data_IF_494554647196
#
_entry.id   IF_494554647196
#
_cell.length_a   1.000
_cell.length_b   1.000
_cell.length_c   1.000
_cell.angle_alpha   90.00
_cell.angle_beta   90.00
_cell.angle_gamma   90.00
#
_symmetry.space_group_name_H-M   'P 1'
#
loop_
_entity.id
_entity.type
_entity.pdbx_description
1 polymer ?
#
# COMPACT_ATOMS: atom_id res chain seq x y z
N UNK A 1 23.58 -51.47 3.52
CA UNK A 1 22.51 -50.83 4.19
C UNK A 1 22.07 -50.13 5.52
N UNK A 2 23.18 -49.81 6.54
CA UNK A 2 22.81 -49.49 7.36
C UNK A 2 23.38 -47.71 7.65
N UNK A 3 24.07 -47.51 6.82
CA UNK A 3 24.68 -46.67 6.27
C UNK A 3 23.66 -45.62 5.51
N UNK A 4 22.60 -46.32 4.31
CA UNK A 4 21.16 -45.88 4.12
C UNK A 4 19.87 -45.60 5.25
N UNK A 5 20.15 -46.12 6.50
CA UNK A 5 19.02 -46.29 7.52
C UNK A 5 19.49 -45.04 7.97
N UNK A 6 20.85 -44.73 8.50
CA UNK A 6 20.96 -43.73 8.88
C UNK A 6 20.80 -42.11 8.47
N UNK A 7 21.09 -42.31 7.19
CA UNK A 7 20.46 -41.14 6.05
C UNK A 7 19.06 -40.40 6.33
N UNK A 8 18.69 -41.85 5.91
CA UNK A 8 16.84 -42.04 5.74
C UNK A 8 16.72 -40.70 7.39
N UNK A 9 17.10 -41.65 8.62
CA UNK A 9 16.36 -40.59 9.93
C UNK A 9 17.25 -39.54 9.79
N UNK A 10 18.30 -39.57 9.41
CA UNK A 10 18.69 -37.80 9.79
C UNK A 10 17.26 -37.05 8.73
N UNK A 11 17.09 -37.64 7.69
CA UNK A 11 16.28 -36.60 6.52
C UNK A 11 14.73 -36.35 6.98
N UNK A 12 14.39 -37.90 8.11
CA UNK A 12 12.71 -37.47 8.26
C UNK A 12 12.96 -36.26 9.23
N UNK A 13 13.83 -36.22 9.88
CA UNK A 13 14.01 -35.18 11.69
C UNK A 13 13.82 -33.44 10.84
N UNK A 14 14.09 -33.89 9.88
CA UNK A 14 14.19 -31.58 9.51
C UNK A 14 12.63 -31.44 8.55
N UNK A 15 12.12 -32.82 8.60
CA UNK A 15 10.72 -32.37 8.06
C UNK A 15 9.74 -32.05 8.81
N UNK A 16 10.29 -32.18 10.52
CA UNK A 16 9.16 -32.28 11.45
C UNK A 16 9.17 -30.45 12.13
N UNK A 17 9.94 -29.48 11.44
CA UNK A 17 10.35 -28.53 12.10
C UNK A 17 9.43 -27.12 11.51
N UNK A 18 8.11 -27.37 10.43
CA UNK A 18 7.18 -26.48 9.98
C UNK A 18 5.84 -26.70 10.65
N UNK A 19 5.81 -25.91 12.01
CA UNK A 19 4.58 -25.64 12.34
C UNK A 19 4.27 -24.14 12.44
N UNK A 20 4.14 -23.89 11.22
CA UNK A 20 3.19 -22.20 11.03
C UNK A 20 1.90 -22.55 11.99
N UNK A 21 2.57 -22.17 13.22
CA UNK A 21 0.72 -21.85 13.86
C UNK A 21 -0.09 -20.69 13.55
N UNK A 22 -1.05 -21.36 12.75
CA UNK A 22 -2.65 -20.61 12.89
C UNK A 22 -3.06 -20.20 14.39
N UNK A 23 -2.60 -19.48 14.69
CA UNK A 23 -3.44 -19.13 15.98
C UNK A 23 -4.63 -18.43 15.81
N UNK A 24 -5.77 -19.20 15.43
CA UNK A 24 -6.53 -18.70 15.05
C UNK A 24 -7.55 -18.15 16.51
N UNK A 25 -8.24 -16.96 16.71
CA UNK A 25 -8.61 -16.27 17.51
C UNK A 25 -7.49 -15.38 18.70
N UNK A 26 -7.86 -14.43 18.64
CA UNK A 26 -7.11 -13.02 18.81
C UNK A 26 -8.62 -12.83 19.16
N UNK A 27 -9.23 -12.41 20.43
CA UNK A 27 -10.48 -11.66 20.55
C UNK A 27 -10.63 -10.41 19.81
N UNK A 28 -11.52 -9.81 18.94
CA UNK A 28 -11.77 -8.95 18.36
C UNK A 28 -11.95 -7.77 19.61
N UNK A 29 -11.26 -6.89 19.23
CA UNK A 29 -10.83 -5.68 20.23
C UNK A 29 -12.08 -5.26 20.04
N UNK A 30 -12.92 -4.97 21.35
CA UNK A 30 -14.13 -3.90 21.37
C UNK A 30 -14.21 -3.40 20.57
N UNK A 31 -15.99 -3.32 20.12
CA UNK A 31 -16.41 -2.00 19.10
C UNK A 31 -15.90 -0.57 19.44
N UNK A 32 -14.89 -0.19 18.64
CA UNK A 32 -14.62 1.21 18.75
C UNK A 32 -15.67 1.74 18.30
N UNK A 33 -16.52 2.69 18.70
CA UNK A 33 -17.38 3.89 18.47
C UNK A 33 -16.80 3.78 16.82
N UNK A 34 -17.96 3.76 15.97
CA UNK A 34 -17.97 3.98 14.43
C UNK A 34 -17.55 5.21 14.61
N UNK A 35 -16.65 5.63 14.07
CA UNK A 35 -15.56 7.30 14.11
C UNK A 35 -16.36 7.38 12.56
N UNK A 36 -17.38 8.92 13.52
CA UNK A 36 -17.88 9.55 12.29
C UNK A 36 -17.57 9.00 10.89
N UNK A 37 -17.72 8.23 9.78
CA UNK A 37 -17.53 8.05 8.47
C UNK A 37 -17.15 9.71 8.13
N UNK A 38 -16.51 10.32 8.23
CA UNK A 38 -15.79 11.71 7.80
C UNK A 38 -15.94 11.42 6.08
N UNK A 39 -17.00 11.49 5.44
CA UNK A 39 -17.44 11.16 4.00
C UNK A 39 -16.29 10.68 2.83
N UNK A 40 -17.38 9.24 2.76
CA UNK A 40 -16.57 8.11 1.84
C UNK A 40 -15.50 8.49 1.11
N UNK A 41 -14.74 8.00 1.34
CA UNK A 41 -13.51 8.08 1.11
C UNK A 41 -13.19 7.91 -0.37
N UNK A 42 -13.53 8.87 -1.63
CA UNK A 42 -13.80 8.59 -2.84
C UNK A 42 -12.16 8.23 -2.93
N UNK A 43 -11.96 6.57 -3.03
CA UNK A 43 -10.77 5.95 -3.16
C UNK A 43 -9.89 6.72 -4.18
N UNK A 44 -9.16 6.85 -3.25
CA UNK A 44 -7.72 7.42 -4.07
C UNK A 44 -6.69 6.96 -4.76
N UNK A 45 -6.81 6.65 -5.72
CA UNK A 45 -5.95 5.73 -6.31
C UNK A 45 -4.79 6.45 -6.92
N UNK A 46 -3.80 6.12 -7.14
CA UNK A 46 -2.48 6.22 -7.73
C UNK A 46 -2.90 7.15 -9.04
N UNK A 47 -3.60 6.46 -9.59
CA UNK A 47 -3.74 7.04 -11.26
C UNK A 47 -4.63 8.33 -11.31
N UNK A 48 -5.45 8.78 -9.89
CA UNK A 48 -6.16 10.01 -9.59
C UNK A 48 -5.61 11.16 -8.95
N UNK A 49 -4.72 10.39 -8.01
CA UNK A 49 -3.86 11.24 -6.94
C UNK A 49 -5.02 12.07 -6.06
N UNK A 50 -4.30 12.48 -4.95
CA UNK A 50 -5.06 13.63 -4.44
C UNK A 50 -5.82 14.74 -5.08
N UNK A 51 -7.02 15.24 -4.32
CA UNK A 51 -7.39 16.19 -4.47
C UNK A 51 -6.15 17.59 -4.88
N UNK A 52 -6.51 18.37 -5.59
CA UNK A 52 -5.48 19.96 -5.56
C UNK A 52 -3.60 19.48 -5.82
N UNK A 53 -3.89 18.09 -5.78
CA UNK A 53 -2.13 17.85 -5.75
C UNK A 53 -2.00 17.78 -7.27
N UNK A 54 -0.74 18.39 -7.71
CA UNK A 54 0.12 18.34 -8.80
C UNK A 54 1.09 17.30 -9.39
N UNK A 55 1.65 16.47 -7.77
CA UNK A 55 2.33 15.62 -7.98
C UNK A 55 2.61 14.74 -6.57
N UNK A 56 2.04 13.67 -6.82
CA UNK A 56 2.46 12.84 -5.82
C UNK A 56 2.90 11.30 -6.16
N UNK A 57 3.21 10.48 -4.99
CA UNK A 57 3.59 9.33 -4.78
C UNK A 57 3.20 8.44 -3.78
N UNK A 58 3.10 6.72 -4.20
CA UNK A 58 3.00 5.83 -3.24
C UNK A 58 4.03 5.33 -2.79
N UNK A 59 5.14 5.99 -2.99
CA UNK A 59 6.87 5.48 -2.68
C UNK A 59 7.34 4.49 -4.02
N UNK A 60 6.07 4.30 -4.48
CA UNK A 60 6.44 3.19 -5.82
C UNK A 60 6.38 4.05 -7.35
N UNK A 61 5.65 4.47 -7.39
CA UNK A 61 5.03 5.16 -8.48
C UNK A 61 5.12 6.51 -8.31
N UNK A 62 5.53 7.73 -9.28
CA UNK A 62 5.82 9.35 -9.05
C UNK A 62 4.61 8.75 -10.15
N UNK A 63 3.24 10.28 -9.77
CA UNK A 63 2.68 10.12 -11.01
C UNK A 63 2.38 12.59 -10.37
N UNK A 64 2.09 12.68 -12.26
CA UNK A 64 2.25 14.18 -12.23
C UNK A 64 0.63 14.92 -13.03
N UNK A 65 0.13 15.60 -12.47
CA UNK A 65 -0.95 16.35 -13.15
C UNK A 65 -0.68 16.73 -14.41
N UNK A 66 -1.76 16.21 -15.86
CA UNK A 66 -1.11 16.75 -17.02
C UNK A 66 -2.45 18.13 -16.92
N UNK A 67 -2.28 18.06 -18.29
CA UNK A 67 -3.26 19.22 -18.82
C UNK A 67 -4.88 18.61 -19.35
N UNK A 68 -4.76 17.48 -19.39
CA UNK A 68 -5.61 16.51 -20.05
C UNK A 68 -6.35 15.91 -18.84
N UNK A 69 -7.28 16.03 -18.36
CA UNK A 69 -8.36 16.15 -16.98
C UNK A 69 -8.42 14.15 -17.21
N UNK A 70 -8.26 13.98 -15.77
CA UNK A 70 -8.17 12.30 -15.71
C UNK A 70 -6.96 11.83 -16.25
N UNK A 71 -5.74 12.11 -16.79
CA UNK A 71 -4.81 11.42 -17.13
C UNK A 71 -3.22 12.03 -17.06
N UNK A 72 -3.09 11.55 -15.40
CA UNK A 72 -1.58 11.64 -15.22
C UNK A 72 -0.59 11.36 -15.23
N UNK A 73 1.10 11.96 -16.01
CA UNK A 73 1.64 11.28 -16.53
C UNK A 73 2.78 10.31 -14.93
N UNK A 74 2.59 8.79 -14.97
CA UNK A 74 3.04 8.15 -14.22
C UNK A 74 4.28 7.58 -14.55
N UNK A 75 4.93 7.18 -13.58
CA UNK A 75 5.90 5.98 -14.16
C UNK A 75 5.89 4.87 -13.62
N UNK A 76 6.49 3.87 -14.17
CA UNK A 76 6.63 2.91 -13.95
C UNK A 76 6.39 2.14 -12.97
N UNK A 77 6.04 1.24 -12.23
CA UNK A 77 6.78 0.23 -10.97
C UNK A 77 7.39 -0.89 -11.26
N UNK A 78 8.83 -0.19 -10.19
CA UNK A 78 9.73 -1.89 -9.85
C UNK A 78 9.17 -2.85 -9.31
N UNK A 79 9.22 -4.44 -9.51
CA UNK A 79 8.75 -5.66 -9.17
C UNK A 79 9.06 -5.67 -7.93
N UNK A 80 9.97 -5.26 -7.33
CA UNK A 80 10.08 -5.42 -5.63
C UNK A 80 9.37 -3.79 -4.99
N UNK A 81 9.20 -3.37 -5.69
CA UNK A 81 7.84 -2.05 -4.49
C UNK A 81 6.81 -2.68 -4.21
N UNK A 82 6.61 -2.13 -2.50
CA UNK A 82 5.21 -2.21 -2.37
C UNK A 82 4.90 -0.72 -1.95
N UNK A 83 3.48 -0.62 -2.48
CA UNK A 83 2.72 0.46 -2.70
C UNK A 83 2.61 1.01 -0.83
N UNK A 84 2.75 2.24 -0.62
CA UNK A 84 2.73 2.95 0.74
C UNK A 84 1.25 3.89 0.48
N UNK A 85 1.22 4.86 1.64
CA UNK A 85 -0.19 6.01 1.70
C UNK A 85 0.44 6.62 0.62
N UNK A 86 -0.12 7.01 -0.40
CA UNK A 86 -0.55 8.44 -1.16
C UNK A 86 0.23 9.64 -0.61
N UNK A 87 0.83 10.55 -1.34
CA UNK A 87 1.72 11.46 -0.38
C UNK A 87 1.63 12.45 -1.89
N UNK A 88 1.06 13.69 -1.17
CA UNK A 88 1.29 14.77 -2.11
C UNK A 88 2.80 15.47 -2.00
N UNK A 89 3.49 15.41 -3.36
CA UNK A 89 5.06 16.20 -3.31
C UNK A 89 4.51 18.24 -3.58
N UNK A 90 3.85 17.92 -4.31
CA UNK A 90 3.55 19.57 -5.14
C UNK A 90 2.03 19.42 -5.13
N UNK A 91 1.58 21.27 -4.47
CA UNK A 91 0.41 21.18 -4.46
C UNK A 91 0.16 22.44 -5.65
N UNK A 92 -1.23 22.42 -5.86
CA UNK A 92 -1.36 23.56 -7.00
C UNK A 92 -1.62 24.66 -6.58
N UNK A 93 -1.21 25.66 -7.08
CA UNK A 93 -1.47 27.04 -6.45
C UNK A 93 -2.84 27.31 -5.68
N UNK A 94 -2.71 27.96 -4.57
CA UNK A 94 -4.25 28.69 -4.56
C UNK A 94 -4.62 29.77 -5.02
N UNK A 95 -5.81 29.69 -5.55
CA UNK A 95 -6.31 30.92 -6.14
C UNK A 95 -6.71 31.97 -4.95
N UNK A 96 -5.50 32.65 -4.55
CA UNK A 96 -5.82 33.60 -3.45
C UNK A 96 -5.45 34.77 -4.09
N UNK A 97 -6.16 35.74 -4.84
CA UNK A 97 -6.26 37.07 -5.09
C UNK A 97 -7.17 37.60 -6.05
N UNK A 98 -8.27 37.49 -6.38
CA UNK A 98 -8.98 38.01 -6.59
C UNK A 98 -9.87 39.76 -6.24
N UNK A 99 -8.19 39.93 -6.12
CA UNK A 99 -8.21 42.16 -6.27
C UNK A 99 -8.76 42.60 -7.47
N UNK A 100 -10.28 42.82 -7.73
CA UNK A 100 -10.53 43.71 -9.07
C UNK A 100 -11.32 44.83 -7.91
N UNK A 101 -11.08 46.38 -8.90
CA UNK A 101 -10.43 46.83 -9.80
C UNK A 101 -9.43 47.50 -8.84
#
# INVERSE_FOLDING_TARGET
MQRFRVAMLVLAAVLAAGHVQADELLPLPPDRPAQPQSSEPKETSVHTGPPQCLRWSDSCVSCTRTDIKDKPACSNIGPACQPGPLQCLQTAPAENGKTTP
#
